data_IF_941780647314
#
_entry.id   IF_941780647314
#
_cell.length_a   1.000
_cell.length_b   1.000
_cell.length_c   1.000
_cell.angle_alpha   90.00
_cell.angle_beta   90.00
_cell.angle_gamma   90.00
#
_symmetry.space_group_name_H-M   'P 1'
#
loop_
_entity.id
_entity.type
_entity.pdbx_description
1 polymer ?
#
# COMPACT_ATOMS: atom_id res chain seq x y z
N UNK A 1 -70.84 1.39 -1.79
CA UNK A 1 -70.75 2.03 0.08
C UNK A 1 -69.65 0.91 0.37
N UNK A 2 -68.71 1.24 1.30
CA UNK A 2 -68.48 0.28 2.41
C UNK A 2 -67.54 -1.30 1.92
N UNK A 3 -66.20 -1.81 2.28
CA UNK A 3 -66.04 -2.00 3.38
C UNK A 3 -65.97 -3.32 3.71
N UNK A 4 -65.53 -4.36 4.21
CA UNK A 4 -63.96 -4.13 4.73
C UNK A 4 -63.47 -5.80 4.70
N UNK A 5 -62.30 -5.67 5.08
CA UNK A 5 -61.36 -6.96 5.67
C UNK A 5 -61.86 -8.58 5.52
N UNK A 6 -60.72 -10.06 5.81
CA UNK A 6 -59.42 -9.75 6.47
C UNK A 6 -58.70 -10.98 5.97
N UNK A 7 -57.20 -10.68 5.61
CA UNK A 7 -56.68 -12.16 5.83
C UNK A 7 -56.22 -13.57 5.87
N UNK A 8 -55.25 -14.00 5.97
CA UNK A 8 -53.68 -14.17 5.46
C UNK A 8 -53.48 -15.58 5.18
N UNK A 9 -52.09 -16.30 4.93
CA UNK A 9 -50.97 -16.60 5.44
C UNK A 9 -50.16 -16.24 4.34
N UNK A 10 -48.90 -15.42 4.26
CA UNK A 10 -47.91 -15.52 3.62
C UNK A 10 -46.80 -16.01 4.22
N UNK A 11 -45.89 -17.35 3.99
CA UNK A 11 -44.62 -17.91 4.71
C UNK A 11 -44.07 -16.74 4.34
N UNK A 12 -42.62 -15.83 5.32
CA UNK A 12 -42.26 -15.06 5.58
C UNK A 12 -40.50 -16.07 5.01
N UNK A 13 -40.39 -15.83 3.88
CA UNK A 13 -38.75 -16.17 3.51
C UNK A 13 -38.28 -14.92 4.18
N UNK A 14 -37.06 -15.53 4.95
CA UNK A 14 -36.10 -14.17 5.38
C UNK A 14 -35.26 -14.08 4.08
N UNK A 15 -35.66 -12.98 3.41
CA UNK A 15 -34.83 -12.27 2.09
C UNK A 15 -33.50 -11.36 3.05
N UNK A 16 -32.69 -11.94 3.31
CA UNK A 16 -31.89 -11.09 3.96
C UNK A 16 -31.11 -10.35 2.66
N UNK A 17 -31.73 -9.35 2.79
CA UNK A 17 -30.80 -8.61 1.76
C UNK A 17 -29.77 -7.92 1.65
N UNK A 18 -28.41 -8.29 1.09
CA UNK A 18 -27.21 -7.86 1.32
C UNK A 18 -27.31 -6.36 0.60
N UNK A 19 -27.54 -5.38 0.85
CA UNK A 19 -27.95 -4.27 0.13
C UNK A 19 -26.01 -4.48 -0.41
N UNK A 20 -26.36 -4.26 -2.01
CA UNK A 20 -25.05 -3.77 -3.06
C UNK A 20 -24.82 -2.63 -2.58
N UNK A 21 -24.33 -2.33 -1.88
CA UNK A 21 -23.56 -0.86 -1.69
C UNK A 21 -22.33 -0.76 -3.11
N UNK A 22 -23.85 0.14 -3.80
CA UNK A 22 -23.18 0.65 -5.15
C UNK A 22 -21.52 1.38 -4.74
N UNK A 23 -20.25 1.00 -5.41
CA UNK A 23 -19.27 1.19 -4.78
C UNK A 23 -18.68 2.23 -6.05
N UNK A 24 -19.58 2.70 -7.01
CA UNK A 24 -19.25 3.00 -8.31
C UNK A 24 -18.65 4.66 -8.35
N UNK A 25 -19.60 5.35 -7.36
CA UNK A 25 -19.74 6.58 -7.39
C UNK A 25 -18.85 6.98 -6.20
N UNK A 26 -17.60 6.79 -5.76
CA UNK A 26 -16.53 7.05 -4.69
C UNK A 26 -15.45 7.75 -5.40
N UNK A 27 -15.87 9.09 -5.35
CA UNK A 27 -14.76 10.32 -5.51
C UNK A 27 -13.28 10.04 -4.40
N UNK A 28 -12.38 8.87 -5.48
CA UNK A 28 -11.30 9.00 -4.40
C UNK A 28 -10.50 9.99 -3.78
N UNK A 29 -10.82 10.59 -2.59
CA UNK A 29 -10.26 12.37 -2.45
C UNK A 29 -9.35 11.60 -1.17
N UNK A 30 -7.82 12.79 -1.42
CA UNK A 30 -6.35 11.97 -0.86
C UNK A 30 -6.94 11.62 0.83
N UNK A 31 -6.73 11.17 1.77
CA UNK A 31 -7.29 11.26 3.53
C UNK A 31 -6.89 12.61 3.68
N UNK A 32 -7.70 13.42 4.57
CA UNK A 32 -7.64 14.93 4.95
C UNK A 32 -6.07 14.65 5.65
N UNK A 33 -5.31 13.55 6.38
CA UNK A 33 -4.62 13.32 6.99
C UNK A 33 -3.10 13.04 6.81
N UNK A 34 -2.87 13.27 5.09
CA UNK A 34 -1.67 13.37 4.26
C UNK A 34 -0.46 14.30 4.67
N UNK A 35 0.54 14.59 5.86
CA UNK A 35 1.35 15.22 5.66
C UNK A 35 2.71 15.28 4.54
N UNK A 36 2.21 16.24 3.95
CA UNK A 36 3.54 16.38 2.61
C UNK A 36 4.97 16.18 3.28
N UNK A 37 5.72 15.76 3.40
CA UNK A 37 7.22 15.68 4.15
C UNK A 37 7.80 16.01 2.92
N UNK A 38 9.11 16.97 2.57
CA UNK A 38 9.90 17.73 1.17
C UNK A 38 10.98 16.75 1.68
N UNK A 39 11.46 16.46 2.25
CA UNK A 39 13.00 15.86 2.30
C UNK A 39 12.56 14.36 3.13
N UNK A 40 13.61 14.04 2.34
CA UNK A 40 13.97 12.13 2.83
C UNK A 40 14.31 12.11 4.85
N UNK A 41 15.27 13.55 5.11
CA UNK A 41 15.45 13.58 6.20
C UNK A 41 14.20 13.76 7.49
N UNK A 42 13.12 14.44 6.88
CA UNK A 42 12.36 14.90 7.89
C UNK A 42 10.91 13.82 7.89
N UNK A 43 11.24 12.49 6.88
CA UNK A 43 10.58 11.45 7.31
C UNK A 43 10.90 10.52 8.61
N UNK A 44 11.68 10.57 9.02
CA UNK A 44 11.89 9.54 9.96
C UNK A 44 12.68 8.49 9.81
N UNK A 45 13.44 8.42 8.77
CA UNK A 45 13.92 6.92 8.39
C UNK A 45 15.15 6.97 9.26
N UNK A 46 15.59 5.52 9.46
CA UNK A 46 16.43 5.09 9.67
C UNK A 46 18.17 5.69 8.79
N UNK A 47 19.16 5.77 9.73
CA UNK A 47 20.45 6.85 8.98
C UNK A 47 20.98 5.63 8.06
N UNK A 48 21.13 4.36 8.27
CA UNK A 48 21.63 3.58 7.53
C UNK A 48 20.87 2.88 5.72
N UNK A 49 19.54 3.49 5.87
CA UNK A 49 18.61 3.43 4.70
C UNK A 49 18.42 4.92 3.99
N UNK A 50 18.60 5.83 4.81
CA UNK A 50 18.73 7.57 4.41
C UNK A 50 20.06 7.69 3.84
N UNK A 51 20.91 6.55 4.57
CA UNK A 51 22.68 6.73 3.41
C UNK A 51 22.42 5.80 2.15
N UNK A 52 21.38 4.88 2.14
CA UNK A 52 21.87 4.12 0.80
C UNK A 52 20.68 4.77 -0.21
N UNK A 53 19.58 5.59 0.33
CA UNK A 53 18.49 6.88 -0.52
C UNK A 53 19.56 7.66 -1.64
N UNK A 54 20.21 7.99 -0.72
CA UNK A 54 21.26 8.94 -1.52
C UNK A 54 22.07 8.42 -2.14
N UNK A 55 22.81 7.49 -1.66
CA UNK A 55 24.12 6.54 -2.58
C UNK A 55 23.24 6.04 -3.52
N UNK A 56 22.14 5.49 -3.66
CA UNK A 56 20.88 5.54 -4.79
C UNK A 56 21.11 6.88 -5.70
N UNK A 57 21.69 7.98 -5.42
CA UNK A 57 21.15 8.98 -6.26
C UNK A 57 19.99 10.00 -5.95
N UNK A 58 18.88 9.26 -5.17
CA UNK A 58 17.66 9.91 -4.81
C UNK A 58 18.19 11.54 -3.97
N UNK A 59 17.75 12.53 -4.15
CA UNK A 59 18.07 14.01 -3.64
C UNK A 59 16.75 14.21 -3.22
N UNK A 60 16.12 14.08 -3.91
CA UNK A 60 14.63 14.85 -3.96
C UNK A 60 13.31 13.81 -4.05
N UNK A 61 12.75 13.99 -2.84
CA UNK A 61 11.35 12.74 -2.64
C UNK A 61 10.40 13.28 -3.89
N UNK A 62 9.74 12.13 -4.72
CA UNK A 62 8.49 12.61 -5.75
C UNK A 62 7.39 12.82 -4.66
N UNK A 63 6.19 13.41 -5.34
CA UNK A 63 4.93 14.13 -5.17
C UNK A 63 4.50 12.80 -4.54
N UNK A 64 4.61 11.91 -4.88
CA UNK A 64 4.23 10.35 -4.30
C UNK A 64 4.76 9.92 -2.89
N UNK A 65 6.09 9.96 -3.26
CA UNK A 65 6.67 9.59 -2.16
C UNK A 65 6.91 10.35 -0.63
N UNK A 66 6.75 11.77 -0.92
CA UNK A 66 6.51 12.58 0.17
C UNK A 66 5.65 12.63 1.09
N UNK A 67 3.96 11.75 0.26
CA UNK A 67 2.66 11.68 0.80
C UNK A 67 2.59 10.23 1.29
N UNK A 68 2.69 9.33 0.80
CA UNK A 68 3.13 7.84 0.76
C UNK A 68 4.04 6.99 1.92
N UNK A 69 4.99 7.76 2.07
CA UNK A 69 6.19 7.11 2.71
C UNK A 69 6.11 7.08 4.39
N UNK A 70 5.47 8.17 4.76
CA UNK A 70 5.35 8.22 5.91
C UNK A 70 4.18 7.67 6.45
N UNK A 71 2.60 7.63 5.71
CA UNK A 71 1.78 6.71 6.41
C UNK A 71 1.98 5.24 6.06
N UNK A 72 2.68 4.84 5.01
CA UNK A 72 3.21 3.02 5.36
C UNK A 72 4.06 2.73 6.43
N UNK A 73 4.95 3.69 6.78
CA UNK A 73 6.06 3.62 8.19
C UNK A 73 4.91 3.79 9.57
N UNK A 74 4.00 4.56 9.31
CA UNK A 74 3.24 4.40 10.58
C UNK A 74 2.21 3.11 10.92
N UNK A 75 2.72 2.34 9.53
CA UNK A 75 1.60 1.07 9.78
C UNK A 75 0.03 0.86 9.60
N UNK A 76 -0.18 2.35 8.71
CA UNK A 76 -1.57 2.21 7.51
C UNK A 76 -1.40 2.12 6.60
N UNK A 77 -2.83 0.91 6.07
CA UNK A 77 -3.01 0.87 5.04
C UNK A 77 -2.78 2.52 3.76
N UNK A 78 -2.62 2.03 2.60
CA UNK A 78 -1.92 2.83 2.06
C UNK A 78 -2.46 1.85 0.60
N UNK A 79 -3.24 3.28 -0.25
CA UNK A 79 -3.65 3.05 -1.58
C UNK A 79 -3.00 4.17 -2.54
N UNK A 80 -1.79 3.75 -2.89
CA UNK A 80 -1.28 5.24 -3.51
C UNK A 80 -1.21 5.05 -5.25
N UNK A 81 -2.05 5.98 -5.55
CA UNK A 81 -1.61 6.09 -7.00
C UNK A 81 -1.02 6.54 -7.91
N UNK A 82 -0.61 7.02 -8.39
CA UNK A 82 0.37 7.51 -9.30
C UNK A 82 0.90 7.47 -10.86
N UNK A 83 1.16 8.42 -11.42
CA UNK A 83 2.04 7.54 -13.15
C UNK A 83 3.33 6.98 -13.53
N UNK A 84 3.25 6.06 -14.27
CA UNK A 84 4.05 5.34 -14.27
C UNK A 84 5.43 6.27 -14.52
N UNK A 85 6.92 5.44 -14.15
CA UNK A 85 7.90 6.56 -13.86
C UNK A 85 8.14 7.24 -12.83
N UNK A 86 6.75 7.83 -11.68
CA UNK A 86 7.21 8.67 -10.59
C UNK A 86 7.93 7.95 -8.95
N UNK A 87 8.43 7.44 -9.04
CA UNK A 87 8.93 6.41 -8.44
C UNK A 87 8.35 5.72 -7.99
N UNK A 88 6.85 5.33 -7.52
CA UNK A 88 6.22 4.60 -6.90
C UNK A 88 7.22 3.05 -6.16
N UNK A 89 7.76 2.16 -6.97
CA UNK A 89 8.49 1.10 -6.64
C UNK A 89 9.53 1.47 -5.48
N UNK A 90 10.37 2.60 -5.81
CA UNK A 90 11.29 3.36 -4.82
C UNK A 90 10.25 3.49 -3.23
N UNK A 91 8.89 4.29 -3.47
CA UNK A 91 8.15 4.36 -2.09
C UNK A 91 8.30 3.17 -1.18
N UNK A 92 7.54 2.55 -2.20
CA UNK A 92 7.10 0.98 -1.12
C UNK A 92 8.36 0.02 -0.94
N UNK A 93 9.41 0.21 -1.54
CA UNK A 93 10.90 -0.19 -0.93
C UNK A 93 11.40 0.35 -0.28
N UNK A 94 11.33 1.42 0.07
CA UNK A 94 12.00 2.42 1.12
C UNK A 94 11.11 2.31 2.45
N UNK A 95 9.90 2.27 1.81
CA UNK A 95 8.62 1.67 3.35
C UNK A 95 8.93 0.55 4.70
N UNK A 96 9.26 -0.50 2.95
CA UNK A 96 9.17 -1.90 3.38
C UNK A 96 10.21 -2.03 4.42
N UNK A 97 11.46 -1.38 3.62
CA UNK A 97 13.13 -1.36 4.12
C UNK A 97 13.12 -1.06 5.67
N UNK A 98 11.96 0.50 6.21
CA UNK A 98 12.01 1.19 7.14
C UNK A 98 11.53 0.24 8.40
N UNK A 99 10.89 -0.35 7.40
CA UNK A 99 9.96 -1.29 8.68
C UNK A 99 10.46 -2.60 9.10
N UNK A 100 11.54 -3.25 8.24
CA UNK A 100 12.26 -4.05 8.61
C UNK A 100 13.51 -4.57 9.87
N UNK A 101 12.79 -5.27 10.52
CA UNK A 101 14.28 -5.77 11.27
C UNK A 101 14.83 -6.38 11.21
N UNK A 102 16.32 -5.69 10.89
CA UNK A 102 17.34 -6.75 10.87
C UNK A 102 18.10 -7.77 11.68
N UNK A 103 17.55 -7.77 12.39
CA UNK A 103 17.90 -9.08 13.44
C UNK A 103 17.30 -10.37 12.89
N UNK A 104 15.98 -10.73 12.79
CA UNK A 104 15.20 -11.39 12.49
C UNK A 104 15.26 -11.77 10.87
N UNK A 105 15.81 -12.82 10.74
CA UNK A 105 16.36 -13.47 9.59
C UNK A 105 15.25 -14.21 8.81
N UNK A 106 13.88 -13.86 8.75
CA UNK A 106 12.73 -14.21 8.36
C UNK A 106 12.13 -13.42 7.52
N UNK A 107 11.03 -14.21 6.73
CA UNK A 107 10.54 -13.16 5.60
C UNK A 107 9.32 -11.92 6.53
N UNK A 108 9.92 -10.75 6.67
CA UNK A 108 8.66 -9.82 6.96
C UNK A 108 8.16 -9.15 6.49
N UNK A 109 8.38 -9.11 4.82
CA UNK A 109 7.53 -8.27 4.03
C UNK A 109 7.61 -9.36 2.67
N UNK A 110 6.14 -9.18 2.23
CA UNK A 110 5.45 -9.65 1.33
C UNK A 110 5.37 -8.60 0.18
N UNK A 111 5.81 -9.05 -1.04
CA UNK A 111 5.18 -8.13 -2.00
C UNK A 111 4.79 -8.78 -3.74
N UNK A 112 3.70 -8.59 -3.86
CA UNK A 112 3.05 -9.16 -4.79
C UNK A 112 2.93 -8.35 -6.20
N UNK A 113 3.41 -9.20 -7.37
CA UNK A 113 3.44 -8.49 -8.24
C UNK A 113 2.90 -9.33 -9.50
N UNK A 114 1.70 -8.58 -10.27
CA UNK A 114 1.27 -9.21 -11.60
C UNK A 114 2.01 -10.22 -12.67
N UNK A 115 3.20 -9.52 -12.79
CA UNK A 115 4.26 -10.87 -13.55
C UNK A 115 5.44 -10.77 -13.03
N UNK A 116 6.43 -11.49 -13.69
CA UNK A 116 7.46 -12.24 -13.01
C UNK A 116 8.65 -11.13 -13.11
N UNK A 117 8.46 -10.25 -14.55
CA UNK A 117 9.56 -9.87 -14.85
C UNK A 117 9.57 -8.12 -14.04
N UNK A 118 7.79 -7.94 -13.82
CA UNK A 118 8.36 -7.18 -12.77
C UNK A 118 8.74 -7.53 -11.49
N UNK A 119 8.53 -8.61 -10.97
CA UNK A 119 9.25 -8.87 -9.38
C UNK A 119 10.26 -9.21 -9.84
N UNK A 120 11.08 -9.71 -10.82
CA UNK A 120 12.87 -9.18 -11.08
C UNK A 120 13.24 -7.71 -11.04
N UNK A 121 12.22 -6.69 -11.65
CA UNK A 121 12.72 -5.44 -11.14
C UNK A 121 12.45 -5.36 -9.83
N UNK A 122 11.34 -5.25 -9.30
CA UNK A 122 11.21 -4.93 -7.59
C UNK A 122 12.32 -5.48 -6.74
N UNK A 123 12.89 -6.56 -7.07
CA UNK A 123 13.71 -7.10 -6.36
C UNK A 123 15.29 -6.51 -6.70
N UNK A 124 15.38 -6.52 -7.76
CA UNK A 124 16.77 -5.49 -8.53
C UNK A 124 16.58 -4.18 -7.58
N UNK A 125 15.53 -3.60 -7.53
CA UNK A 125 15.74 -2.39 -6.88
C UNK A 125 15.62 -2.61 -5.22
N UNK A 126 15.35 -3.30 -4.73
CA UNK A 126 14.82 -3.71 -3.28
C UNK A 126 16.16 -4.13 -3.14
N UNK A 127 17.41 -5.16 -3.63
CA UNK A 127 18.59 -5.19 -3.62
C UNK A 127 19.24 -3.80 -3.44
N UNK A 128 19.43 -3.31 -2.20
CA UNK A 128 20.01 -2.13 -1.81
C UNK A 128 21.44 -3.53 -1.34
N UNK A 129 22.67 -3.00 -0.98
CA UNK A 129 23.76 -3.63 -0.70
C UNK A 129 23.53 -3.91 0.71
N UNK A 130 22.92 -3.22 1.47
CA UNK A 130 22.71 -3.14 3.10
C UNK A 130 21.68 -4.58 3.12
N UNK A 131 20.51 -4.95 2.62
CA UNK A 131 19.82 -6.28 2.54
C UNK A 131 19.76 -6.97 1.91
N UNK A 132 20.10 -8.45 2.61
CA UNK A 132 20.01 -9.92 2.28
C UNK A 132 18.60 -10.04 1.89
N UNK A 133 18.42 -10.36 0.04
CA UNK A 133 17.23 -11.17 -0.27
C UNK A 133 16.23 -12.20 0.58
N UNK A 134 16.65 -12.60 1.52
CA UNK A 134 16.15 -13.85 2.37
C UNK A 134 15.12 -13.14 3.21
N UNK A 135 14.67 -11.72 3.01
CA UNK A 135 14.02 -11.07 4.16
C UNK A 135 12.80 -10.16 3.38
N UNK A 136 13.06 -10.44 1.57
CA UNK A 136 11.50 -9.94 1.22
C UNK A 136 10.92 -11.08 0.21
N UNK A 137 10.22 -11.31 0.62
CA UNK A 137 9.33 -12.58 -0.34
C UNK A 137 8.68 -12.05 -1.47
N UNK A 138 9.21 -11.68 -3.11
CA UNK A 138 8.34 -11.40 -4.07
C UNK A 138 7.58 -12.91 -3.95
N UNK A 139 6.48 -12.96 -4.51
CA UNK A 139 5.23 -13.82 -4.99
C UNK A 139 4.80 -13.02 -6.65
N UNK A 140 4.49 -13.65 -7.21
CA UNK A 140 4.10 -13.84 -8.31
C UNK A 140 2.88 -14.67 -8.56
N UNK A 141 1.91 -13.81 -8.60
CA UNK A 141 0.79 -14.39 -8.86
C UNK A 141 0.71 -15.08 -10.76
N UNK A 142 0.83 -15.90 -10.74
CA UNK A 142 0.58 -16.57 -12.19
C UNK A 142 -0.82 -16.51 -12.81
#
# INVERSE_FOLDING_TARGET
MAATATMATSGSARKRLLKEEDMTKVEFETSEEVDVTPTFDTMGLREDLLRGIYAYGFEKPSAIQQRAIKQIIKGRDVIAQSQSGTGKTATFSISVLQCLDIQVRETQALILAPTRELAVQIQKVSRWEVVPCSRVLLLVQL
#
